data_IF_945996507986
#
_entry.id   IF_945996507986
#
_cell.length_a   1.000
_cell.length_b   1.000
_cell.length_c   1.000
_cell.angle_alpha   90.00
_cell.angle_beta   90.00
_cell.angle_gamma   90.00
#
_symmetry.space_group_name_H-M   'P 1'
#
loop_
_entity.id
_entity.type
_entity.pdbx_description
1 polymer ?
#
# COMPACT_ATOMS: atom_id res chain seq x y z
N UNK A 1 -3.81 14.44 16.91
CA UNK A 1 -3.15 14.88 16.26
C UNK A 1 -3.03 13.97 15.13
N UNK A 2 -2.64 12.75 15.56
CA UNK A 2 -2.34 11.63 14.55
C UNK A 2 -3.71 11.68 13.85
N UNK A 3 -5.10 12.05 14.56
CA UNK A 3 -5.84 11.66 13.61
C UNK A 3 -6.13 12.00 12.23
N UNK A 4 -5.60 13.60 12.24
CA UNK A 4 -5.41 13.94 11.14
C UNK A 4 -4.93 14.03 10.43
N UNK A 5 -4.05 12.65 9.97
CA UNK A 5 -3.36 12.52 9.33
C UNK A 5 -3.93 11.30 8.39
N UNK A 6 -4.59 11.07 6.87
CA UNK A 6 -6.06 10.45 6.70
C UNK A 6 -5.21 9.19 6.39
N UNK A 7 -5.82 7.94 6.04
CA UNK A 7 -5.24 6.72 5.92
C UNK A 7 -4.28 6.53 4.77
N UNK A 8 -3.67 5.47 4.32
CA UNK A 8 -2.92 5.41 3.17
C UNK A 8 -4.17 5.26 1.94
N UNK A 9 -5.44 4.60 2.58
CA UNK A 9 -5.91 4.49 1.49
C UNK A 9 -7.30 5.63 0.85
N UNK A 10 -7.39 6.57 1.73
CA UNK A 10 -7.82 7.90 1.65
C UNK A 10 -6.53 8.92 1.01
N UNK A 11 -5.76 8.98 1.24
CA UNK A 11 -4.68 9.67 0.50
C UNK A 11 -4.20 9.15 -0.85
N UNK A 12 -4.09 8.07 -1.14
CA UNK A 12 -3.64 7.11 -2.31
C UNK A 12 -5.28 7.49 -3.24
N UNK A 13 -6.23 7.30 -2.93
CA UNK A 13 -7.56 7.76 -3.41
C UNK A 13 -7.56 8.99 -4.08
N UNK A 14 -7.59 9.82 -3.49
CA UNK A 14 -7.53 11.46 -3.52
C UNK A 14 -6.69 11.51 -4.54
N UNK A 15 -5.36 11.79 -4.45
CA UNK A 15 -4.16 11.64 -5.41
C UNK A 15 -4.25 11.09 -6.55
N UNK A 16 -5.14 10.09 -6.66
CA UNK A 16 -5.17 9.16 -8.17
C UNK A 16 -6.11 10.02 -8.74
N UNK A 17 -7.66 10.46 -7.91
CA UNK A 17 -8.72 11.02 -8.69
C UNK A 17 -8.03 12.36 -9.08
N UNK A 18 -7.11 13.16 -8.43
CA UNK A 18 -6.81 14.40 -8.88
C UNK A 18 -5.89 14.39 -9.67
N UNK A 19 -5.03 13.50 -9.79
CA UNK A 19 -4.12 13.50 -11.42
C UNK A 19 -4.69 13.06 -11.97
N UNK A 20 -6.02 12.13 -12.38
CA UNK A 20 -6.59 11.65 -13.34
C UNK A 20 -7.95 13.12 -13.86
N UNK A 21 -7.86 14.13 -12.46
CA UNK A 21 -8.66 15.13 -13.18
C UNK A 21 -10.10 15.05 -13.06
N UNK A 22 -10.44 13.91 -12.10
CA UNK A 22 -11.73 13.46 -12.09
C UNK A 22 -12.57 14.09 -11.15
N UNK A 23 -13.82 14.36 -11.25
CA UNK A 23 -14.48 14.72 -9.41
C UNK A 23 -15.03 13.55 -9.18
N UNK A 24 -15.18 13.26 -7.87
CA UNK A 24 -15.74 12.17 -7.34
C UNK A 24 -17.11 11.55 -7.97
N UNK A 25 -17.60 12.61 -8.40
CA UNK A 25 -19.17 11.29 -9.00
C UNK A 25 -18.47 11.21 -10.34
N UNK A 26 -17.59 11.60 -11.06
CA UNK A 26 -17.11 11.09 -12.21
C UNK A 26 -16.28 9.38 -12.17
N UNK A 27 -15.20 9.83 -10.72
CA UNK A 27 -15.06 8.43 -10.35
C UNK A 27 -15.83 7.45 -10.32
N UNK A 28 -17.27 7.87 -9.42
CA UNK A 28 -17.92 7.17 -8.73
C UNK A 28 -18.56 6.43 -9.81
N UNK A 29 -18.92 7.49 -10.82
CA UNK A 29 -19.86 6.17 -11.82
C UNK A 29 -18.97 5.44 -12.36
N UNK A 30 -17.85 5.71 -12.91
CA UNK A 30 -16.77 5.06 -13.63
C UNK A 30 -16.65 3.65 -13.13
N UNK A 31 -16.60 3.82 -11.46
CA UNK A 31 -16.36 2.55 -10.60
C UNK A 31 -17.65 1.60 -10.54
N UNK A 32 -18.36 2.12 -10.51
CA UNK A 32 -19.71 1.83 -10.48
C UNK A 32 -20.45 1.63 -8.85
N UNK A 33 -19.86 2.80 -8.28
CA UNK A 33 -20.15 2.87 -6.79
C UNK A 33 -21.13 4.19 -7.09
N UNK A 34 -21.40 4.65 -5.33
CA UNK A 34 -22.18 5.96 -5.41
C UNK A 34 -20.72 6.96 -4.72
N UNK A 35 -21.17 8.48 -5.31
CA UNK A 35 -20.37 9.21 -5.19
C UNK A 35 -20.32 9.87 -3.41
N UNK A 36 -21.20 8.95 -2.89
CA UNK A 36 -20.86 9.21 -1.38
C UNK A 36 -19.64 8.30 -0.57
N UNK A 37 -19.57 7.30 -1.33
CA UNK A 37 -18.97 6.36 -0.87
C UNK A 37 -17.48 6.86 -1.10
N UNK A 38 -17.26 7.14 -2.42
CA UNK A 38 -15.72 7.78 -2.73
C UNK A 38 -15.53 9.01 -1.50
N UNK A 39 -16.85 9.87 -1.53
CA UNK A 39 -16.71 10.68 -0.51
C UNK A 39 -15.92 10.43 0.91
N UNK A 40 -16.81 9.11 1.38
CA UNK A 40 -16.38 8.76 2.76
C UNK A 40 -14.83 8.05 2.94
N UNK A 41 -14.40 7.60 1.44
CA UNK A 41 -13.12 6.87 1.61
C UNK A 41 -12.20 8.09 1.35
N UNK A 42 -12.26 8.86 0.53
CA UNK A 42 -11.18 9.94 0.42
C UNK A 42 -11.30 11.15 2.09
N UNK A 43 -12.66 11.35 2.86
CA UNK A 43 -12.08 11.32 3.95
C UNK A 43 -12.29 10.79 5.34
N UNK A 44 -11.28 9.55 4.98
CA UNK A 44 -11.16 8.63 5.85
C UNK A 44 -12.58 8.67 7.28
N UNK A 45 -13.61 8.18 6.42
CA UNK A 45 -15.04 7.93 7.15
C UNK A 45 -15.29 6.61 7.04
N UNK A 46 -14.64 5.82 6.19
CA UNK A 46 -14.62 4.48 5.85
C UNK A 46 -13.89 3.98 5.28
N UNK A 47 -13.09 2.26 5.57
CA UNK A 47 -12.22 2.44 4.60
C UNK A 47 -12.71 1.54 3.19
N UNK A 48 -12.22 1.18 2.63
CA UNK A 48 -12.34 0.62 1.85
C UNK A 48 -11.38 -1.13 1.53
N UNK A 49 -11.88 -2.14 1.17
CA UNK A 49 -11.42 -3.07 1.44
C UNK A 49 -10.41 -2.86 0.10
N UNK A 50 -9.40 -3.65 -0.07
CA UNK A 50 -8.43 -3.58 -0.48
C UNK A 50 -9.12 -4.19 -2.61
N UNK A 51 -10.29 -4.85 -2.42
CA UNK A 51 -10.13 -5.22 -4.06
C UNK A 51 -10.97 -3.67 -4.37
N UNK A 52 -11.89 -3.27 -3.27
CA UNK A 52 -12.38 -2.17 -3.91
C UNK A 52 -11.44 -1.12 -3.76
N UNK A 53 -10.90 -0.88 -3.45
CA UNK A 53 -9.70 0.00 -3.17
C UNK A 53 -8.96 -0.07 -4.93
N UNK A 54 -8.64 -1.50 -5.13
CA UNK A 54 -7.86 -1.33 -6.66
C UNK A 54 -9.08 -1.15 -7.70
N UNK A 55 -10.24 -1.37 -7.52
CA UNK A 55 -11.30 -1.36 -8.27
C UNK A 55 -11.15 0.62 -8.48
N UNK A 56 -11.33 1.22 -7.79
CA UNK A 56 -11.17 2.49 -7.84
C UNK A 56 -10.29 3.22 -8.44
N UNK A 57 -8.65 2.56 -8.19
CA UNK A 57 -7.48 3.30 -8.31
C UNK A 57 -7.93 2.77 -10.09
N UNK A 58 -8.28 1.76 -10.57
CA UNK A 58 -7.87 1.34 -11.90
C UNK A 58 -9.49 2.32 -12.62
N UNK A 59 -10.56 2.81 -12.19
CA UNK A 59 -11.29 3.19 -12.74
C UNK A 59 -10.51 4.93 -12.66
N UNK A 60 -9.57 4.93 -11.83
CA UNK A 60 -8.89 6.54 -12.23
C UNK A 60 -7.95 6.26 -13.43
N UNK A 61 -7.67 5.11 -13.90
CA UNK A 61 -6.63 4.80 -14.68
C UNK A 61 -5.30 4.61 -13.83
N UNK A 62 -4.86 4.29 -12.94
CA UNK A 62 -4.33 3.77 -12.03
C UNK A 62 -4.02 2.54 -11.67
N UNK A 63 -2.66 1.75 -11.65
CA UNK A 63 -2.53 0.26 -10.94
C UNK A 63 -1.55 0.69 -10.14
N UNK A 64 -2.18 -0.23 -9.06
CA UNK A 64 -1.81 0.15 -7.91
C UNK A 64 -0.47 -1.78 -7.42
N UNK A 65 0.97 -1.32 -7.70
CA UNK A 65 1.89 -2.35 -7.58
C UNK A 65 2.22 -2.58 -6.15
N UNK A 66 2.02 -3.64 -5.27
CA UNK A 66 2.68 -4.27 -4.41
C UNK A 66 3.63 -5.28 -4.08
N UNK A 67 3.96 -5.24 -2.80
CA UNK A 67 5.54 -5.64 -2.60
C UNK A 67 5.54 -5.88 -0.91
N UNK A 68 6.67 -7.11 -0.51
CA UNK A 68 6.58 -6.68 1.20
C UNK A 68 8.03 -6.43 0.93
N UNK A 69 8.49 -6.14 2.61
CA UNK A 69 9.72 -5.77 2.62
C UNK A 69 9.88 -6.00 4.57
N UNK A 70 10.81 -6.48 4.43
CA UNK A 70 10.88 -6.31 6.08
C UNK A 70 10.41 -5.66 6.84
N UNK A 71 10.31 -5.45 8.22
CA UNK A 71 9.94 -4.74 8.51
C UNK A 71 10.84 -3.67 9.19
N UNK A 72 11.21 -2.79 9.28
CA UNK A 72 12.40 -1.69 9.23
C UNK A 72 11.98 -0.69 10.72
N UNK A 73 12.05 -1.18 11.86
CA UNK A 73 11.68 -0.27 12.88
C UNK A 73 12.98 0.68 13.59
N UNK A 74 13.95 0.59 12.82
CA UNK A 74 14.86 0.85 13.39
C UNK A 74 14.61 2.15 13.78
N UNK A 75 13.98 3.01 13.29
CA UNK A 75 13.67 4.47 13.90
C UNK A 75 13.29 4.41 15.16
N UNK A 76 12.75 3.33 15.09
CA UNK A 76 11.65 3.34 16.29
C UNK A 76 12.43 2.63 17.64
N UNK A 77 12.51 1.17 17.81
CA UNK A 77 12.86 0.50 18.77
C UNK A 77 14.22 0.46 18.79
N UNK A 78 14.73 0.75 17.87
CA UNK A 78 15.70 -0.56 17.25
C UNK A 78 17.06 -0.01 17.86
N UNK A 79 17.43 1.10 17.42
CA UNK A 79 18.68 1.66 17.35
C UNK A 79 18.97 0.84 18.27
N UNK A 80 18.64 0.68 19.52
CA UNK A 80 18.54 -0.12 21.32
C UNK A 80 19.00 -1.63 20.68
N UNK A 81 18.13 -2.24 19.97
CA UNK A 81 18.54 -3.73 19.61
C UNK A 81 19.02 -3.92 18.54
N UNK A 82 19.36 -2.81 17.74
CA UNK A 82 20.38 -3.41 17.01
C UNK A 82 22.03 -3.32 17.58
N UNK A 83 21.52 -2.54 18.69
CA UNK A 83 23.03 -2.08 18.90
C UNK A 83 23.92 -3.38 19.85
N UNK A 84 22.26 -4.15 20.49
CA UNK A 84 22.84 -4.92 21.23
C UNK A 84 22.93 -6.76 20.79
N UNK A 85 22.78 -6.20 19.27
CA UNK A 85 22.79 -7.70 18.64
C UNK A 85 24.13 -7.88 18.43
N UNK A 86 25.00 -9.20 18.02
CA UNK A 86 25.92 -9.33 18.04
C UNK A 86 25.89 -9.42 16.46
N UNK A 87 27.01 -9.59 15.75
CA UNK A 87 27.31 -9.67 13.93
C UNK A 87 26.69 -10.94 13.34
N UNK A 88 27.11 -11.74 14.16
CA UNK A 88 26.61 -13.48 14.02
C UNK A 88 24.75 -13.25 13.88
N UNK A 89 24.51 -12.77 14.92
CA UNK A 89 22.43 -12.80 15.16
C UNK A 89 22.37 -11.47 14.19
N UNK A 90 23.03 -10.65 13.98
CA UNK A 90 22.34 -9.75 13.18
C UNK A 90 22.19 -10.09 11.35
N UNK A 91 23.36 -11.36 10.99
CA UNK A 91 23.71 -11.85 10.23
C UNK A 91 22.70 -13.02 10.21
N UNK A 92 22.22 -13.37 10.94
CA UNK A 92 21.27 -14.49 11.16
C UNK A 92 19.52 -14.08 10.96
N UNK A 93 19.49 -13.20 11.80
CA UNK A 93 18.06 -12.19 11.66
C UNK A 93 18.21 -11.86 9.66
N UNK A 94 19.12 -10.94 9.27
CA UNK A 94 18.77 -10.68 7.88
C UNK A 94 18.98 -12.06 6.93
N UNK A 95 19.34 -13.21 7.18
CA UNK A 95 18.98 -14.68 6.26
C UNK A 95 17.66 -14.88 6.63
N UNK A 96 17.25 -14.68 7.90
CA UNK A 96 15.82 -15.02 7.63
C UNK A 96 14.65 -14.21 7.08
N UNK A 97 14.94 -12.94 6.83
CA UNK A 97 14.44 -11.92 6.27
C UNK A 97 14.23 -12.44 4.76
N UNK A 98 15.37 -12.57 4.31
CA UNK A 98 15.73 -12.92 2.88
C UNK A 98 14.79 -14.34 2.76
N UNK A 99 15.21 -15.12 3.34
CA UNK A 99 14.25 -16.57 3.25
C UNK A 99 13.00 -16.36 3.08
N UNK A 100 12.57 -14.98 4.18
CA UNK A 100 11.23 -15.09 3.83
C UNK A 100 10.60 -14.39 3.19
N UNK A 101 11.27 -13.57 2.51
CA UNK A 101 10.70 -12.62 1.39
C UNK A 101 10.99 -13.24 -0.44
N UNK A 102 11.97 -14.17 -0.05
CA UNK A 102 11.98 -14.62 -1.33
C UNK A 102 11.02 -15.82 -1.21
N UNK A 103 10.14 -16.56 0.17
CA UNK A 103 9.44 -17.48 0.07
C UNK A 103 7.83 -16.16 -0.29
N UNK A 104 7.67 -14.98 -0.43
CA UNK A 104 6.78 -14.94 -0.32
C UNK A 104 6.52 -14.36 -2.37
N UNK A 105 7.55 -13.93 -2.58
CA UNK A 105 7.59 -13.20 -4.00
C UNK A 105 7.57 -14.07 -4.58
N UNK A 106 6.34 -14.14 -5.60
CA UNK A 106 5.61 -14.50 -6.97
C UNK A 106 6.70 -15.06 -8.19
N UNK A 107 6.75 -15.74 -8.62
CA UNK A 107 7.67 -16.09 -10.29
C UNK A 107 7.27 -15.09 -10.82
N UNK A 108 6.19 -14.29 -11.37
CA UNK A 108 5.24 -14.35 -12.57
C UNK A 108 5.91 -13.19 -13.03
N UNK A 109 6.53 -12.83 -12.28
CA UNK A 109 7.77 -11.58 -13.33
C UNK A 109 7.70 -12.29 -14.66
N UNK A 110 7.91 -13.56 -14.82
CA UNK A 110 8.40 -14.08 -16.32
C UNK A 110 6.87 -13.82 -16.82
N UNK A 111 5.99 -13.76 -16.31
CA UNK A 111 4.77 -13.98 -17.12
C UNK A 111 4.69 -12.91 -17.71
N UNK A 112 5.06 -11.73 -16.84
CA UNK A 112 4.51 -10.44 -17.34
C UNK A 112 5.41 -10.09 -18.32
N UNK A 113 6.46 -10.49 -18.48
CA UNK A 113 7.62 -10.28 -19.58
C UNK A 113 6.94 -11.16 -21.11
N UNK A 114 6.03 -12.03 -21.22
CA UNK A 114 5.87 -12.48 -22.12
C UNK A 114 4.65 -12.20 -22.95
N UNK A 115 4.34 -10.85 -22.05
CA UNK A 115 3.09 -10.32 -22.86
C UNK A 115 3.07 -9.15 -23.50
#
# INVERSE_FOLDING_TARGET
MYDSVPSPAAGLLQLARLQAGMSQQELAARAGVDRTMVSAYEHDRRQPTLPTLLKLLKAAGFEMRMHLEPYDDHDDVLATREAKRTPAERAAWEERQRKRLASLTPAPAKKRARR
#
